data_IF_048560313212
#
_entry.id   IF_048560313212
#
_cell.length_a   1.000
_cell.length_b   1.000
_cell.length_c   1.000
_cell.angle_alpha   90.00
_cell.angle_beta   90.00
_cell.angle_gamma   90.00
#
_symmetry.space_group_name_H-M   'P 1'
#
loop_
_entity.id
_entity.type
_entity.pdbx_description
1 polymer ?
#
# COMPACT_ATOMS: atom_id res chain seq x y z
N UNK A 1 -49.52 122.08 -8.48
CA UNK A 1 -48.38 122.82 -7.90
C UNK A 1 -47.15 123.26 -9.04
N UNK A 2 -48.10 123.52 -9.78
CA UNK A 2 -47.84 124.78 -10.97
C UNK A 2 -48.06 125.98 -10.64
N UNK A 3 -47.55 126.67 -9.92
CA UNK A 3 -47.51 128.25 -10.02
C UNK A 3 -46.44 128.74 -8.95
N UNK A 4 -45.10 128.92 -9.51
CA UNK A 4 -44.70 130.18 -8.90
C UNK A 4 -43.07 130.31 -9.83
N UNK A 5 -43.01 131.16 -10.63
CA UNK A 5 -41.73 132.20 -11.11
C UNK A 5 -41.93 132.34 -12.48
N UNK A 6 -42.05 134.05 -12.70
CA UNK A 6 -41.75 134.40 -13.64
C UNK A 6 -41.75 135.83 -12.94
N UNK A 7 -41.32 136.65 -13.91
CA UNK A 7 -39.81 136.84 -13.85
C UNK A 7 -38.78 138.14 -13.57
N UNK A 8 -37.70 137.78 -13.11
CA UNK A 8 -36.65 139.36 -13.10
C UNK A 8 -35.29 138.72 -14.01
N UNK A 9 -35.07 139.31 -14.56
CA UNK A 9 -33.96 139.05 -15.45
C UNK A 9 -33.39 138.04 -16.41
N UNK A 10 -33.79 138.19 -17.64
CA UNK A 10 -32.69 137.65 -19.02
C UNK A 10 -32.51 136.33 -18.86
N UNK A 11 -32.98 134.96 -18.84
CA UNK A 11 -33.10 133.75 -18.86
C UNK A 11 -34.08 133.06 -20.22
N UNK A 12 -33.16 133.18 -20.84
CA UNK A 12 -33.49 132.20 -22.29
C UNK A 12 -34.74 131.03 -22.30
N UNK A 13 -35.45 131.64 -22.33
CA UNK A 13 -37.06 130.04 -22.11
C UNK A 13 -36.64 129.19 -22.92
N UNK A 14 -35.87 129.12 -24.57
CA UNK A 14 -35.61 128.47 -25.46
C UNK A 14 -34.34 127.02 -24.96
N UNK A 15 -33.64 127.94 -24.00
CA UNK A 15 -32.11 127.19 -23.57
C UNK A 15 -32.82 126.15 -22.51
N UNK A 16 -33.76 126.59 -21.34
CA UNK A 16 -34.29 125.63 -21.06
C UNK A 16 -35.52 124.77 -21.18
N UNK A 17 -36.09 124.66 -22.48
CA UNK A 17 -36.64 123.80 -22.80
C UNK A 17 -35.92 122.95 -23.39
N UNK A 18 -34.56 123.33 -24.25
CA UNK A 18 -33.97 122.12 -24.58
C UNK A 18 -33.02 121.43 -23.75
N UNK A 19 -32.64 122.29 -22.82
CA UNK A 19 -31.84 121.28 -21.61
C UNK A 19 -32.80 120.51 -20.81
N UNK A 20 -34.44 120.57 -20.44
CA UNK A 20 -35.12 119.93 -20.62
C UNK A 20 -35.57 118.52 -21.16
N UNK A 21 -35.41 119.12 -22.63
CA UNK A 21 -35.63 117.82 -23.53
C UNK A 21 -34.42 116.72 -24.03
N UNK A 22 -33.12 117.42 -23.73
CA UNK A 22 -31.95 117.06 -23.54
C UNK A 22 -31.59 116.02 -22.36
N UNK A 23 -32.30 116.45 -21.27
CA UNK A 23 -32.18 115.56 -20.00
C UNK A 23 -33.77 114.49 -20.29
N UNK A 24 -34.20 114.69 -20.39
CA UNK A 24 -35.49 113.42 -21.22
C UNK A 24 -35.10 112.56 -22.04
N UNK A 25 -34.61 112.68 -23.49
CA UNK A 25 -33.61 111.97 -23.78
C UNK A 25 -32.65 110.83 -23.52
N UNK A 26 -31.50 112.09 -22.53
CA UNK A 26 -30.52 111.34 -21.45
C UNK A 26 -31.30 110.69 -20.58
N UNK A 27 -32.41 110.88 -20.53
CA UNK A 27 -32.86 109.82 -19.35
C UNK A 27 -34.15 108.35 -20.00
N UNK A 28 -34.51 109.08 -20.61
CA UNK A 28 -35.25 107.63 -22.10
C UNK A 28 -33.85 106.87 -22.22
N UNK A 29 -33.00 107.26 -23.06
CA UNK A 29 -31.63 106.61 -23.08
C UNK A 29 -31.29 105.61 -21.92
N UNK A 30 -31.19 106.27 -20.43
CA UNK A 30 -30.32 105.34 -19.43
C UNK A 30 -31.51 104.50 -19.39
N UNK A 31 -32.67 104.87 -19.29
CA UNK A 31 -34.18 103.63 -19.14
C UNK A 31 -34.07 102.74 -19.83
N UNK A 32 -33.32 102.88 -21.63
CA UNK A 32 -33.73 102.08 -22.17
C UNK A 32 -32.24 100.82 -21.84
N UNK A 33 -30.99 101.73 -21.74
CA UNK A 33 -29.91 100.70 -21.30
C UNK A 33 -30.26 99.77 -20.09
N UNK A 34 -30.43 100.45 -19.32
CA UNK A 34 -30.89 99.61 -17.88
C UNK A 34 -31.87 98.45 -17.95
N UNK A 35 -32.76 98.77 -19.05
CA UNK A 35 -33.83 97.69 -19.67
C UNK A 35 -33.31 96.47 -20.25
N UNK A 36 -32.17 96.91 -20.91
CA UNK A 36 -31.85 95.80 -21.91
C UNK A 36 -31.02 95.24 -21.41
N UNK A 37 -30.02 95.77 -20.64
CA UNK A 37 -29.18 95.28 -19.58
C UNK A 37 -29.71 94.50 -18.37
N UNK A 38 -30.91 94.43 -18.62
CA UNK A 38 -31.32 94.07 -17.34
C UNK A 38 -32.57 92.69 -18.02
N UNK A 39 -32.95 92.99 -18.97
CA UNK A 39 -33.49 91.38 -19.76
C UNK A 39 -32.09 90.91 -20.57
N UNK A 40 -30.93 91.41 -20.47
CA UNK A 40 -30.00 90.84 -20.84
C UNK A 40 -29.32 89.97 -19.58
N UNK A 41 -29.42 90.78 -18.77
CA UNK A 41 -29.21 89.99 -17.62
C UNK A 41 -29.99 88.97 -16.98
N UNK A 42 -31.03 88.63 -16.77
CA UNK A 42 -32.42 87.46 -17.02
C UNK A 42 -31.90 86.88 -17.78
N UNK A 43 -31.59 86.80 -18.85
CA UNK A 43 -31.21 86.16 -20.05
C UNK A 43 -30.55 84.95 -19.34
N UNK A 44 -29.67 85.34 -19.24
CA UNK A 44 -28.39 85.42 -18.87
C UNK A 44 -27.84 84.65 -17.65
N UNK A 45 -28.78 84.86 -16.85
CA UNK A 45 -29.35 83.88 -15.52
C UNK A 45 -30.07 82.44 -15.94
N UNK A 46 -31.16 83.14 -16.47
CA UNK A 46 -32.18 82.04 -17.00
C UNK A 46 -31.29 81.29 -17.70
N UNK A 47 -30.45 81.21 -18.80
CA UNK A 47 -29.15 79.96 -19.47
C UNK A 47 -28.56 79.84 -18.39
N UNK A 48 -27.81 80.20 -17.51
CA UNK A 48 -26.69 79.44 -16.95
C UNK A 48 -27.76 78.76 -15.52
N UNK A 49 -28.64 79.30 -14.81
CA UNK A 49 -29.80 78.39 -14.27
C UNK A 49 -30.08 77.11 -14.76
N UNK A 50 -30.24 76.93 -16.72
CA UNK A 50 -30.91 75.57 -17.34
C UNK A 50 -29.87 74.89 -17.39
N UNK A 51 -28.10 75.85 -17.79
CA UNK A 51 -27.04 74.72 -18.17
C UNK A 51 -26.91 74.06 -16.60
N UNK A 52 -27.34 74.82 -15.61
CA UNK A 52 -26.53 74.29 -14.25
C UNK A 52 -28.31 73.34 -13.92
N UNK A 53 -28.82 72.86 -13.97
CA UNK A 53 -29.67 71.99 -14.13
C UNK A 53 -29.15 70.52 -15.24
N UNK A 54 -29.34 71.33 -16.56
CA UNK A 54 -28.99 70.11 -17.53
C UNK A 54 -27.66 69.33 -16.84
N UNK A 55 -26.21 70.60 -16.73
CA UNK A 55 -25.06 69.44 -16.23
C UNK A 55 -25.61 68.62 -14.58
N UNK A 56 -26.52 69.18 -13.46
CA UNK A 56 -26.87 68.52 -12.58
C UNK A 56 -27.65 66.99 -12.77
N UNK A 57 -28.62 67.05 -13.41
CA UNK A 57 -28.99 65.87 -14.23
C UNK A 57 -28.16 65.41 -14.65
N UNK A 58 -27.12 65.53 -15.77
CA UNK A 58 -26.36 64.96 -16.08
C UNK A 58 -25.14 64.22 -15.23
N UNK A 59 -24.78 64.90 -13.98
CA UNK A 59 -23.73 64.35 -13.06
C UNK A 59 -24.89 62.86 -12.12
N UNK A 60 -26.01 63.40 -12.50
CA UNK A 60 -26.59 62.04 -11.50
C UNK A 60 -26.91 61.33 -12.44
N UNK A 61 -26.73 60.94 -13.62
CA UNK A 61 -26.91 59.65 -14.66
C UNK A 61 -25.59 59.13 -14.11
N UNK A 62 -24.28 59.56 -14.48
CA UNK A 62 -22.96 58.93 -14.27
C UNK A 62 -23.01 57.86 -13.32
N UNK A 63 -23.28 57.98 -12.07
CA UNK A 63 -23.61 57.22 -11.02
C UNK A 63 -24.05 55.94 -11.64
N UNK A 64 -25.51 56.26 -11.98
CA UNK A 64 -26.29 55.22 -12.45
C UNK A 64 -25.72 53.63 -13.45
N UNK A 65 -24.88 55.29 -14.48
CA UNK A 65 -24.70 54.24 -15.75
C UNK A 65 -23.48 53.33 -15.26
N UNK A 66 -22.43 53.98 -14.30
CA UNK A 66 -21.36 53.27 -13.45
C UNK A 66 -21.96 51.82 -12.49
N UNK A 67 -23.18 52.38 -11.73
CA UNK A 67 -23.69 51.21 -11.35
C UNK A 67 -23.97 49.85 -12.11
N UNK A 68 -25.01 50.72 -13.65
CA UNK A 68 -25.22 49.35 -14.54
C UNK A 68 -24.20 48.53 -14.67
N UNK A 69 -23.39 48.97 -15.73
CA UNK A 69 -21.81 48.90 -15.62
C UNK A 69 -21.70 47.77 -14.77
N UNK A 70 -21.80 47.74 -13.58
CA UNK A 70 -21.12 47.11 -11.96
C UNK A 70 -21.84 45.91 -12.04
N UNK A 71 -23.16 46.04 -12.48
CA UNK A 71 -24.10 45.05 -12.17
C UNK A 71 -24.20 44.20 -13.31
N UNK A 72 -23.68 44.52 -14.52
CA UNK A 72 -23.48 43.74 -15.70
C UNK A 72 -22.07 42.87 -15.38
N UNK A 73 -20.91 43.40 -14.85
CA UNK A 73 -19.98 42.19 -14.15
C UNK A 73 -20.46 41.56 -13.67
N UNK A 74 -20.94 41.62 -12.15
CA UNK A 74 -21.32 40.71 -11.85
C UNK A 74 -22.46 39.88 -12.15
N UNK A 75 -23.18 40.12 -13.30
CA UNK A 75 -23.90 38.94 -14.08
C UNK A 75 -23.30 38.19 -14.55
N UNK A 76 -22.03 38.44 -15.41
CA UNK A 76 -21.20 38.03 -16.15
C UNK A 76 -20.25 36.98 -15.33
N UNK A 77 -19.41 37.60 -14.30
CA UNK A 77 -19.04 36.15 -13.10
C UNK A 77 -20.35 35.07 -12.54
N UNK A 78 -21.05 35.88 -12.06
CA UNK A 78 -22.63 34.73 -12.13
C UNK A 78 -23.02 33.75 -13.27
N UNK A 79 -22.48 33.79 -14.17
CA UNK A 79 -22.89 33.23 -15.49
C UNK A 79 -21.70 32.65 -15.51
N UNK A 80 -20.20 32.76 -15.56
CA UNK A 80 -18.94 32.03 -15.12
C UNK A 80 -18.86 31.10 -14.23
N UNK A 81 -18.51 31.59 -12.91
CA UNK A 81 -19.37 30.68 -11.77
C UNK A 81 -20.38 29.39 -11.72
N UNK A 82 -22.01 30.15 -12.68
CA UNK A 82 -22.84 29.03 -12.48
C UNK A 82 -22.29 27.93 -13.47
N UNK A 83 -21.42 28.51 -14.77
CA UNK A 83 -21.22 27.22 -15.30
C UNK A 83 -19.99 26.47 -14.95
N UNK A 84 -18.91 27.44 -14.40
CA UNK A 84 -17.77 25.96 -13.47
C UNK A 84 -18.88 25.51 -12.31
N UNK A 85 -19.84 25.75 -11.70
CA UNK A 85 -20.37 25.05 -11.21
C UNK A 85 -21.21 24.03 -11.97
N UNK A 86 -22.15 24.02 -12.66
CA UNK A 86 -22.67 22.68 -13.82
C UNK A 86 -21.27 21.66 -14.05
N UNK A 87 -20.14 22.47 -14.50
CA UNK A 87 -19.30 21.22 -14.87
C UNK A 87 -18.79 20.63 -13.79
N UNK A 88 -18.50 21.28 -12.57
CA UNK A 88 -17.99 20.68 -11.60
C UNK A 88 -19.32 19.51 -10.83
N UNK A 89 -20.20 20.36 -11.21
CA UNK A 89 -21.24 18.79 -10.75
C UNK A 89 -21.34 17.93 -11.66
N UNK A 90 -21.56 17.88 -13.16
CA UNK A 90 -21.12 17.00 -13.82
C UNK A 90 -19.93 15.92 -13.75
N UNK A 91 -18.80 16.34 -13.43
CA UNK A 91 -17.58 15.69 -13.07
C UNK A 91 -17.59 14.96 -12.04
N UNK A 92 -18.56 15.29 -11.08
CA UNK A 92 -19.02 15.00 -9.37
C UNK A 92 -19.95 13.36 -9.82
N UNK A 93 -20.54 13.92 -10.69
CA UNK A 93 -21.66 12.78 -10.96
C UNK A 93 -20.82 11.33 -11.80
N UNK A 94 -20.24 12.05 -12.82
CA UNK A 94 -19.06 10.72 -13.69
C UNK A 94 -18.24 10.03 -12.46
N UNK A 95 -17.59 10.71 -11.16
CA UNK A 95 -17.06 10.50 -10.84
C UNK A 95 -17.86 9.47 -9.82
N UNK A 96 -18.89 9.43 -9.48
CA UNK A 96 -19.66 8.70 -8.44
C UNK A 96 -20.40 7.60 -9.16
N UNK A 97 -20.65 7.52 -10.53
CA UNK A 97 -20.66 6.75 -11.17
C UNK A 97 -19.42 5.76 -11.43
N UNK A 98 -18.15 5.98 -11.77
CA UNK A 98 -17.04 5.23 -11.99
C UNK A 98 -16.97 4.58 -10.43
N UNK A 99 -17.02 5.31 -9.37
CA UNK A 99 -17.17 4.67 -8.14
C UNK A 99 -17.42 3.63 -7.93
N UNK A 100 -18.85 3.69 -8.27
CA UNK A 100 -20.16 2.75 -8.34
C UNK A 100 -19.41 1.49 -9.19
N UNK A 101 -19.11 1.57 -10.57
CA UNK A 101 -19.11 0.00 -11.33
C UNK A 101 -17.05 -0.25 -10.57
N UNK A 102 -16.13 0.80 -10.31
CA UNK A 102 -15.26 0.10 -9.86
C UNK A 102 -15.61 -0.63 -7.57
N UNK A 103 -16.99 -0.06 -7.17
CA UNK A 103 -17.39 -0.88 -6.18
C UNK A 103 -18.24 -2.35 -7.17
N UNK A 104 -18.60 -2.11 -8.01
CA UNK A 104 -19.37 -3.22 -8.29
C UNK A 104 -18.58 -4.70 -8.30
N UNK A 105 -17.40 -4.22 -9.61
CA UNK A 105 -15.84 -5.10 -9.96
C UNK A 105 -15.39 -5.29 -9.20
N UNK A 106 -15.27 -4.94 -7.58
CA UNK A 106 -14.30 -5.37 -6.36
C UNK A 106 -15.18 -6.44 -5.92
N UNK A 107 -16.95 -6.07 -6.16
CA UNK A 107 -17.66 -7.18 -5.48
C UNK A 107 -17.68 -8.59 -5.91
N UNK A 108 -17.43 -8.37 -7.11
CA UNK A 108 -17.70 -9.71 -8.22
C UNK A 108 -16.17 -10.50 -8.05
N UNK A 109 -15.40 -9.31 -7.75
CA UNK A 109 -13.94 -10.22 -7.40
C UNK A 109 -13.37 -10.92 -6.20
N UNK A 110 -14.38 -9.97 -5.17
CA UNK A 110 -14.44 -10.56 -3.47
C UNK A 110 -15.39 -12.12 -3.85
N UNK A 111 -16.20 -12.32 -4.87
CA UNK A 111 -16.96 -13.49 -4.73
C UNK A 111 -16.00 -14.56 -5.57
N UNK A 112 -15.43 -14.28 -6.82
CA UNK A 112 -14.64 -15.35 -7.60
C UNK A 112 -13.71 -15.59 -6.20
N UNK A 113 -13.20 -14.82 -5.49
CA UNK A 113 -12.20 -14.96 -4.46
C UNK A 113 -12.35 -16.24 -3.70
N UNK A 114 -13.87 -15.57 -3.07
CA UNK A 114 -14.10 -16.71 -2.30
C UNK A 114 -14.93 -17.85 -2.47
N UNK A 115 -15.16 -18.03 -3.78
CA UNK A 115 -15.41 -19.24 -4.44
C UNK A 115 -14.45 -20.22 -4.63
N UNK A 116 -13.04 -19.69 -5.44
CA UNK A 116 -11.63 -20.31 -5.47
C UNK A 116 -11.24 -20.55 -4.09
N UNK A 117 -11.65 -19.65 -3.21
CA UNK A 117 -10.82 -20.05 -1.45
C UNK A 117 -11.80 -20.95 -1.04
N UNK A 118 -12.79 -21.25 -0.99
CA UNK A 118 -13.82 -22.46 -0.82
C UNK A 118 -13.56 -24.13 -1.68
N UNK A 119 -13.39 -23.86 -3.40
CA UNK A 119 -12.83 -24.58 -3.78
C UNK A 119 -11.76 -25.51 -3.23
N UNK A 120 -10.50 -24.54 -3.17
CA UNK A 120 -9.19 -24.95 -2.50
C UNK A 120 -9.39 -25.61 -1.14
N UNK A 121 -10.07 -24.98 -0.38
CA UNK A 121 -10.40 -25.84 0.99
C UNK A 121 -11.04 -26.87 0.91
N UNK A 122 -12.23 -27.27 0.47
CA UNK A 122 -12.85 -28.86 -0.45
C UNK A 122 -11.77 -29.75 -0.63
N UNK A 123 -10.82 -28.77 -1.90
CA UNK A 123 -9.86 -29.95 -2.06
C UNK A 123 -8.71 -30.59 -1.02
N UNK A 124 -8.11 -29.48 -0.41
CA UNK A 124 -7.37 -29.41 0.59
C UNK A 124 -7.92 -30.84 1.98
N UNK A 125 -9.37 -30.45 2.51
CA UNK A 125 -10.05 -31.24 2.94
C UNK A 125 -10.01 -32.80 2.33
N UNK A 126 -10.17 -32.88 1.18
CA UNK A 126 -10.47 -34.61 0.62
C UNK A 126 -8.93 -34.90 0.29
N UNK A 127 -7.80 -34.25 0.50
CA UNK A 127 -6.14 -34.30 0.32
C UNK A 127 -6.24 -35.16 1.86
N UNK A 128 -6.74 -34.40 2.47
CA UNK A 128 -6.52 -34.78 4.12
C UNK A 128 -6.71 -35.45 4.82
N UNK A 129 -8.13 -35.84 4.11
CA UNK A 129 -8.78 -36.93 4.32
C UNK A 129 -8.19 -38.82 3.68
N UNK A 130 -7.90 -38.31 2.73
CA UNK A 130 -6.45 -39.41 1.75
C UNK A 130 -5.52 -39.43 2.85
N UNK A 131 -4.73 -38.74 3.05
CA UNK A 131 -3.72 -38.56 4.10
C UNK A 131 -3.67 -39.33 4.98
N UNK A 132 -4.79 -39.07 5.47
CA UNK A 132 -5.02 -39.95 6.93
C UNK A 132 -5.38 -40.98 6.64
N UNK A 133 -6.54 -41.49 5.96
CA UNK A 133 -6.88 -42.87 5.50
C UNK A 133 -5.08 -43.73 5.14
N UNK A 134 -4.46 -43.38 4.41
CA UNK A 134 -3.24 -43.55 4.16
C UNK A 134 -2.41 -44.00 5.32
N UNK A 135 -2.54 -42.68 6.79
CA UNK A 135 -1.56 -43.29 7.21
C UNK A 135 -2.16 -44.57 8.28
N UNK A 136 -3.12 -44.41 8.41
CA UNK A 136 -3.88 -45.30 9.09
C UNK A 136 -3.24 -46.72 8.80
N UNK A 137 -3.65 -46.72 7.48
CA UNK A 137 -3.03 -47.96 6.82
C UNK A 137 -1.66 -48.44 6.83
N UNK A 138 -0.54 -47.73 6.77
CA UNK A 138 0.86 -47.81 7.46
C UNK A 138 1.04 -48.18 8.61
N UNK A 139 0.05 -47.69 9.64
CA UNK A 139 0.12 -47.77 10.93
C UNK A 139 -0.27 -49.28 10.96
N UNK A 140 -1.40 -49.64 10.94
CA UNK A 140 -1.85 -50.76 10.88
C UNK A 140 -0.52 -51.89 10.35
N UNK A 141 -0.33 -51.62 9.28
CA UNK A 141 0.79 -52.57 8.67
C UNK A 141 2.20 -52.53 9.43
N UNK A 142 2.55 -51.83 9.66
CA UNK A 142 3.27 -51.50 10.86
C UNK A 142 2.72 -52.57 12.72
N UNK A 143 2.02 -52.37 12.74
CA UNK A 143 1.57 -52.98 14.19
C UNK A 143 1.33 -54.55 13.58
N UNK A 144 0.82 -55.07 12.21
CA UNK A 144 1.04 -56.58 11.95
C UNK A 144 2.75 -56.81 11.85
N UNK A 145 3.40 -55.89 11.25
CA UNK A 145 4.89 -56.13 11.13
C UNK A 145 5.66 -56.51 12.59
N UNK A 146 5.14 -55.56 14.21
CA UNK A 146 5.53 -55.79 15.21
C UNK A 146 5.31 -57.25 15.81
N UNK A 147 3.55 -57.32 15.04
CA UNK A 147 3.10 -58.36 15.72
C UNK A 147 3.97 -60.16 15.16
N UNK A 148 4.34 -60.26 14.17
CA UNK A 148 5.00 -60.92 13.49
C UNK A 148 6.63 -61.24 13.90
N UNK A 149 7.04 -59.98 14.01
CA UNK A 149 8.22 -59.88 14.53
C UNK A 149 8.49 -60.38 16.17
N UNK A 150 7.19 -60.10 17.07
CA UNK A 150 7.37 -60.61 18.07
C UNK A 150 7.22 -62.18 18.20
N UNK A 151 6.12 -62.86 17.55
CA UNK A 151 6.22 -64.36 16.97
C UNK A 151 7.43 -64.50 16.68
N UNK A 152 8.31 -64.30 15.85
CA UNK A 152 9.67 -64.90 15.51
C UNK A 152 10.55 -64.83 16.42
N UNK A 153 10.75 -63.85 17.75
CA UNK A 153 11.42 -63.66 18.46
C UNK A 153 11.09 -65.13 19.12
N UNK A 154 9.72 -65.20 19.85
CA UNK A 154 9.19 -65.99 20.48
C UNK A 154 9.85 -67.19 20.08
N UNK A 155 9.25 -67.57 19.14
CA UNK A 155 9.86 -69.24 17.99
C UNK A 155 11.65 -68.97 18.20
N UNK A 156 12.46 -68.02 18.05
CA UNK A 156 13.46 -68.35 17.90
C UNK A 156 14.27 -68.36 19.43
N UNK A 157 13.89 -68.13 20.24
CA UNK A 157 14.02 -68.61 21.74
C UNK A 157 13.58 -69.90 22.39
N UNK A 158 12.53 -70.66 21.40
CA UNK A 158 11.62 -71.99 21.85
C UNK A 158 12.96 -72.58 21.36
N UNK A 159 12.89 -72.34 19.93
CA UNK A 159 14.46 -72.92 18.95
C UNK A 159 15.48 -73.28 19.86
N UNK A 160 16.03 -72.01 20.14
CA UNK A 160 17.54 -71.84 21.37
C UNK A 160 17.25 -73.09 22.43
N UNK A 161 16.22 -73.08 23.12
CA UNK A 161 15.86 -73.66 23.89
C UNK A 161 16.15 -75.10 23.86
N UNK A 162 15.22 -75.31 22.78
CA UNK A 162 15.93 -77.09 21.90
C UNK A 162 16.96 -77.07 21.72
N UNK A 163 17.54 -76.56 21.15
CA UNK A 163 19.00 -76.48 20.73
C UNK A 163 19.69 -77.44 22.03
N UNK A 164 19.48 -76.18 23.15
CA UNK A 164 20.23 -76.21 25.02
C UNK A 164 20.36 -77.79 25.05
N UNK A 165 19.03 -78.09 24.83
CA UNK A 165 18.58 -79.45 25.48
C UNK A 165 18.92 -80.64 25.09
N UNK A 166 18.91 -80.39 23.67
CA UNK A 166 19.76 -81.73 22.64
C UNK A 166 21.72 -81.59 22.74
N UNK A 167 21.81 -80.48 22.64
CA UNK A 167 23.62 -80.21 22.90
C UNK A 167 23.67 -80.53 24.62
N UNK A 168 22.72 -80.49 25.63
CA UNK A 168 22.92 -81.53 26.76
C UNK A 168 23.20 -82.59 26.93
N UNK A 169 21.76 -83.15 26.05
CA UNK A 169 22.09 -84.32 25.05
C UNK A 169 23.07 -85.24 24.77
N UNK A 170 23.42 -84.53 23.74
CA UNK A 170 24.16 -84.95 23.26
C UNK A 170 25.57 -84.89 23.59
N UNK A 171 25.99 -83.82 24.33
CA UNK A 171 27.48 -84.08 25.67
C UNK A 171 27.65 -85.10 27.22
N UNK A 172 25.74 -85.46 27.09
CA UNK A 172 25.80 -86.47 28.07
C UNK A 172 26.59 -88.12 27.46
N UNK A 173 26.09 -88.39 26.12
CA UNK A 173 26.73 -89.41 25.42
C UNK A 173 28.48 -89.16 24.59
N UNK A 174 28.88 -87.97 24.73
CA UNK A 174 30.40 -87.47 24.12
C UNK A 174 31.35 -87.29 25.41
N UNK A 175 31.29 -87.52 26.57
CA UNK A 175 32.51 -87.36 27.92
C UNK A 175 33.33 -88.12 27.72
N UNK A 176 34.30 -87.21 27.29
CA UNK A 176 35.87 -87.02 27.14
C UNK A 176 36.40 -85.62 27.62
N UNK A 177 36.63 -85.33 28.83
CA UNK A 177 36.98 -83.85 28.90
C UNK A 177 38.38 -83.85 28.86
N UNK A 178 38.69 -82.44 28.15
CA UNK A 178 39.42 -81.60 28.01
C UNK A 178 38.96 -79.36 27.96
N UNK A 179 39.45 -79.02 28.80
CA UNK A 179 39.99 -77.91 29.22
C UNK A 179 40.60 -77.31 28.26
N UNK A 180 39.83 -76.32 27.81
CA UNK A 180 41.09 -74.86 27.95
C UNK A 180 40.67 -73.68 26.76
N UNK A 181 40.61 -72.84 27.89
CA UNK A 181 41.06 -71.24 27.30
C UNK A 181 40.37 -70.29 26.30
N UNK A 182 39.53 -69.39 27.11
CA UNK A 182 39.59 -67.73 27.41
C UNK A 182 39.88 -67.35 25.98
N UNK A 183 39.46 -66.26 24.95
CA UNK A 183 38.87 -65.53 23.79
C UNK A 183 39.34 -65.26 22.48
N UNK A 184 38.46 -64.73 22.06
CA UNK A 184 39.07 -63.34 21.76
C UNK A 184 38.33 -61.99 21.83
N UNK A 185 38.58 -61.17 22.08
CA UNK A 185 38.24 -59.73 22.02
C UNK A 185 37.32 -58.77 21.43
N UNK A 186 36.00 -58.36 21.70
CA UNK A 186 35.55 -57.66 21.07
C UNK A 186 36.11 -56.06 20.37
N UNK A 187 35.86 -56.02 19.35
CA UNK A 187 36.28 -54.64 18.71
C UNK A 187 34.74 -53.76 19.13
N UNK A 188 35.46 -52.42 19.63
CA UNK A 188 34.50 -51.65 19.94
C UNK A 188 33.90 -50.99 18.67
N UNK A 189 32.43 -50.81 18.84
CA UNK A 189 31.77 -49.74 17.31
C UNK A 189 32.09 -48.51 18.28
N UNK A 190 32.70 -47.81 17.21
CA UNK A 190 32.80 -46.46 17.30
C UNK A 190 31.60 -45.68 18.10
N UNK A 191 31.80 -45.00 19.51
CA UNK A 191 30.81 -44.21 19.64
C UNK A 191 30.82 -42.57 19.01
N UNK A 192 30.12 -42.77 17.81
CA UNK A 192 29.61 -41.90 16.89
C UNK A 192 28.39 -40.85 16.93
N UNK A 193 28.68 -40.14 17.96
CA UNK A 193 27.18 -39.46 18.04
C UNK A 193 26.02 -39.55 17.87
N UNK A 194 25.81 -40.16 18.71
CA UNK A 194 23.54 -40.27 19.27
C UNK A 194 22.92 -39.33 19.28
N UNK A 195 23.25 -37.73 18.53
CA UNK A 195 22.25 -36.74 18.57
C UNK A 195 21.30 -37.01 16.77
N UNK A 196 20.57 -37.51 17.40
CA UNK A 196 19.29 -37.43 16.20
C UNK A 196 19.87 -37.63 14.58
N UNK A 197 18.83 -38.54 13.77
CA UNK A 197 19.01 -38.77 12.87
C UNK A 197 18.62 -37.69 12.13
N UNK A 198 19.16 -36.54 11.33
CA UNK A 198 18.89 -35.59 10.54
C UNK A 198 18.19 -36.42 8.95
N UNK A 199 17.19 -36.15 9.02
CA UNK A 199 16.43 -36.05 7.57
C UNK A 199 15.71 -34.84 6.68
N UNK A 200 16.53 -34.40 5.55
CA UNK A 200 16.26 -33.44 4.88
C UNK A 200 15.54 -33.62 3.32
N UNK A 201 14.56 -33.33 2.76
CA UNK A 201 13.86 -32.88 1.44
C UNK A 201 14.35 -31.78 1.22
N UNK A 202 14.63 -31.75 -0.06
CA UNK A 202 14.77 -30.50 -0.49
C UNK A 202 13.74 -30.82 -2.12
N UNK A 203 13.46 -29.79 -2.94
CA UNK A 203 12.90 -29.73 -3.97
C UNK A 203 12.85 -28.50 -4.45
N UNK A 204 12.76 -28.57 -6.27
CA UNK A 204 13.25 -27.64 -6.90
C UNK A 204 12.61 -27.54 -8.59
N UNK A 205 11.56 -26.62 -9.25
CA UNK A 205 10.69 -26.21 -9.50
C UNK A 205 11.31 -25.09 -10.57
N UNK A 206 12.66 -25.24 -11.49
CA UNK A 206 13.21 -24.11 -12.48
C UNK A 206 14.64 -24.17 -11.33
N UNK A 207 14.85 -22.77 -11.97
CA UNK A 207 16.60 -22.79 -11.89
C UNK A 207 17.06 -22.25 -10.37
N UNK A 208 16.08 -21.98 -9.45
CA UNK A 208 16.23 -21.66 -8.25
C UNK A 208 15.85 -22.42 -7.09
N UNK A 209 17.57 -22.68 -5.92
CA UNK A 209 17.02 -23.59 -4.80
C UNK A 209 17.50 -23.30 -4.00
N UNK A 210 16.79 -23.41 -2.97
CA UNK A 210 17.23 -23.32 -1.75
C UNK A 210 18.41 -24.48 -1.30
N UNK A 211 19.62 -24.11 -1.11
CA UNK A 211 20.87 -24.26 -1.00
C UNK A 211 20.75 -24.53 0.37
N UNK A 212 20.74 -23.69 1.27
CA UNK A 212 20.71 -24.43 2.78
C UNK A 212 19.90 -22.73 3.90
N UNK A 213 19.81 -23.70 4.98
CA UNK A 213 19.17 -23.02 5.99
C UNK A 213 19.95 -23.34 7.04
N UNK A 214 20.27 -22.89 7.69
CA UNK A 214 21.01 -22.33 9.14
C UNK A 214 20.58 -22.98 9.86
N UNK A 215 20.45 -23.50 10.57
CA UNK A 215 20.38 -24.43 11.51
C UNK A 215 19.95 -23.44 12.86
N UNK A 216 20.82 -22.16 13.30
CA UNK A 216 20.78 -21.48 14.30
C UNK A 216 19.76 -20.46 14.07
N UNK A 217 19.48 -20.65 12.65
CA UNK A 217 17.95 -19.57 12.05
C UNK A 217 18.41 -18.18 11.72
N UNK A 218 19.96 -18.17 11.47
CA UNK A 218 20.37 -16.53 11.32
C UNK A 218 20.64 -16.45 9.30
N UNK A 219 20.40 -17.23 8.50
CA UNK A 219 20.38 -17.29 7.43
C UNK A 219 19.79 -18.43 6.80
N UNK A 220 19.12 -17.74 5.18
CA UNK A 220 18.78 -18.80 4.42
C UNK A 220 19.74 -18.65 2.88
N UNK A 221 20.08 -19.56 2.39
CA UNK A 221 20.84 -19.39 1.10
C UNK A 221 20.27 -19.94 -0.18
N UNK A 222 19.86 -18.92 -1.52
CA UNK A 222 19.02 -19.28 -2.55
C UNK A 222 20.66 -19.41 -3.21
N UNK A 223 19.99 -20.20 -4.30
CA UNK A 223 21.36 -20.72 -5.65
C UNK A 223 20.72 -20.29 -7.00
N UNK A 224 21.47 -19.76 -7.69
CA UNK A 224 20.93 -20.21 -9.04
C UNK A 224 21.43 -21.13 -9.85
N UNK A 225 20.98 -22.19 -9.79
CA UNK A 225 21.61 -23.14 -10.43
C UNK A 225 21.33 -23.80 -12.34
N UNK A 226 20.99 -22.52 -12.88
CA UNK A 226 21.12 -22.23 -14.07
C UNK A 226 22.71 -22.48 -14.84
N UNK A 227 22.93 -22.80 -15.69
CA UNK A 227 24.02 -22.67 -16.72
C UNK A 227 24.07 -21.49 -17.22
N UNK A 228 23.76 -20.83 -17.46
CA UNK A 228 23.67 -19.67 -18.72
C UNK A 228 22.67 -18.13 -18.34
N UNK A 229 21.68 -18.26 -17.44
CA UNK A 229 20.86 -17.70 -17.41
C UNK A 229 21.00 -17.03 -15.86
N UNK A 230 20.77 -15.86 -15.72
CA UNK A 230 20.67 -14.57 -14.81
C UNK A 230 18.76 -14.68 -14.09
N UNK A 231 18.53 -14.71 -13.00
CA UNK A 231 17.16 -14.60 -12.70
C UNK A 231 16.80 -14.25 -11.79
N UNK A 232 15.98 -12.81 -12.03
CA UNK A 232 15.13 -12.01 -11.23
C UNK A 232 14.66 -12.42 -9.96
N UNK A 233 14.68 -12.73 -8.82
CA UNK A 233 14.29 -13.10 -7.78
C UNK A 233 13.60 -11.44 -7.04
N UNK A 234 13.31 -10.22 -7.37
CA UNK A 234 12.30 -9.32 -7.01
C UNK A 234 11.37 -10.03 -6.84
N UNK A 235 10.70 -9.60 -5.63
CA UNK A 235 9.16 -9.68 -5.17
C UNK A 235 8.93 -10.93 -4.72
N UNK A 236 9.93 -12.09 -5.20
CA UNK A 236 10.02 -13.08 -4.82
C UNK A 236 9.62 -13.45 -3.22
N UNK A 237 8.63 -14.28 -2.62
CA UNK A 237 8.64 -14.56 -1.05
C UNK A 237 9.09 -15.64 -0.56
N UNK A 238 9.63 -15.59 0.58
CA UNK A 238 9.98 -16.91 1.33
C UNK A 238 9.01 -17.21 2.63
N UNK A 239 8.82 -18.36 2.87
CA UNK A 239 7.69 -18.71 3.34
C UNK A 239 8.08 -19.91 4.75
N UNK A 240 8.58 -19.49 5.79
CA UNK A 240 9.02 -20.64 6.90
C UNK A 240 8.02 -21.25 7.99
N UNK A 241 8.13 -22.41 7.98
CA UNK A 241 7.09 -23.03 9.32
C UNK A 241 7.96 -23.76 9.87
N UNK A 242 8.54 -23.20 11.47
CA UNK A 242 8.86 -24.06 12.17
C UNK A 242 7.71 -24.48 13.48
N UNK A 243 8.51 -25.50 13.89
CA UNK A 243 7.09 -26.29 14.88
C UNK A 243 7.20 -25.59 15.83
N UNK A 244 5.79 -25.50 16.52
CA UNK A 244 5.35 -24.26 17.79
C UNK A 244 5.56 -22.68 17.64
N UNK A 245 6.04 -22.57 16.37
CA UNK A 245 6.02 -21.27 15.56
C UNK A 245 5.16 -20.56 15.05
N UNK A 246 4.94 -19.75 14.85
CA UNK A 246 3.97 -18.48 13.84
C UNK A 246 4.73 -18.94 12.61
N UNK A 247 4.02 -18.67 10.90
CA UNK A 247 4.88 -19.22 10.05
C UNK A 247 5.25 -17.43 9.44
N UNK A 248 6.73 -17.33 9.35
CA UNK A 248 7.23 -16.04 8.67
C UNK A 248 7.46 -16.40 7.87
N UNK A 249 7.13 -15.09 7.27
CA UNK A 249 7.15 -14.89 5.78
C UNK A 249 7.84 -13.57 5.17
N UNK A 250 8.79 -13.68 4.35
CA UNK A 250 10.00 -12.67 4.19
C UNK A 250 9.77 -12.48 2.64
N UNK A 251 9.74 -10.63 2.10
CA UNK A 251 9.77 -10.85 0.47
C UNK A 251 10.95 -10.45 -0.06
N UNK A 252 11.71 -10.90 -1.13
CA UNK A 252 12.83 -10.33 -0.97
C UNK A 252 12.60 -8.70 -2.06
N UNK A 253 13.91 -7.80 -1.54
CA UNK A 253 13.08 -6.69 -1.91
C UNK A 253 13.62 -6.43 -3.55
N UNK A 254 13.10 -5.76 -4.27
CA UNK A 254 12.82 -5.19 -5.59
C UNK A 254 14.52 -5.09 -6.21
N UNK A 255 14.70 -5.14 -7.48
CA UNK A 255 15.50 -5.26 -8.11
C UNK A 255 16.84 -6.67 -7.52
N UNK A 256 16.82 -7.45 -7.23
CA UNK A 256 17.51 -8.60 -6.82
C UNK A 256 17.50 -9.73 -7.70
N UNK A 257 18.85 -10.04 -8.62
CA UNK A 257 18.96 -10.64 -9.81
C UNK A 257 20.47 -11.82 -9.35
N UNK A 258 19.43 -12.80 -9.02
CA UNK A 258 20.82 -13.87 -8.94
C UNK A 258 21.40 -14.31 -10.33
N UNK A 259 22.92 -14.45 -10.32
CA UNK A 259 23.48 -14.39 -11.34
C UNK A 259 23.44 -16.41 -11.77
N UNK A 260 23.84 -16.46 -12.84
CA UNK A 260 23.65 -18.20 -13.15
C UNK A 260 25.00 -18.34 -12.19
N UNK A 261 25.22 -19.41 -11.74
CA UNK A 261 26.22 -20.45 -10.75
C UNK A 261 26.42 -19.35 -9.54
N UNK A 262 25.48 -18.79 -9.42
CA UNK A 262 25.82 -17.77 -7.91
C UNK A 262 24.66 -17.80 -6.81
N UNK A 263 24.93 -17.05 -5.21
CA UNK A 263 24.32 -17.80 -4.18
C UNK A 263 23.29 -16.18 -4.13
N UNK A 264 22.34 -16.48 -3.22
CA UNK A 264 21.94 -14.76 -2.39
C UNK A 264 21.54 -15.81 -0.97
N UNK A 265 22.49 -14.15 -0.19
CA UNK A 265 22.37 -14.77 1.64
C UNK A 265 21.49 -13.91 1.84
N UNK A 266 20.08 -14.77 3.53
CA UNK A 266 19.10 -13.48 3.42
C UNK A 266 19.35 -13.85 4.65
N UNK A 267 19.88 -12.98 5.65
CA UNK A 267 20.24 -12.98 6.82
C UNK A 267 19.19 -12.50 7.84
N UNK A 268 18.69 -13.22 8.87
CA UNK A 268 18.30 -12.53 10.17
C UNK A 268 18.82 -11.27 10.88
N UNK A 269 18.39 -10.60 11.83
CA UNK A 269 18.63 -9.06 12.48
C UNK A 269 19.85 -10.10 13.46
N UNK A 270 19.55 -10.95 14.07
CA UNK A 270 20.76 -11.39 15.06
C UNK A 270 21.93 -12.20 14.99
N UNK A 271 21.74 -12.47 13.00
CA UNK A 271 23.60 -12.42 12.43
C UNK A 271 24.36 -11.20 12.81
N UNK A 272 25.00 -10.94 13.65
CA UNK A 272 25.89 -10.01 14.71
C UNK A 272 26.74 -9.37 13.38
N UNK A 273 27.16 -10.82 12.51
CA UNK A 273 28.47 -10.28 11.63
C UNK A 273 27.99 -10.00 9.79
N UNK A 274 26.57 -9.87 9.56
CA UNK A 274 25.68 -9.95 8.68
C UNK A 274 25.52 -8.06 8.20
N UNK A 275 26.23 -7.98 6.82
CA UNK A 275 25.63 -6.67 6.34
C UNK A 275 24.93 -6.50 4.98
N UNK A 276 24.03 -5.50 4.84
CA UNK A 276 23.27 -5.39 3.63
C UNK A 276 24.50 -5.26 2.32
N UNK A 277 24.34 -6.10 1.39
CA UNK A 277 25.62 -5.94 0.35
C UNK A 277 24.71 -6.86 -0.86
N UNK A 278 23.82 -5.90 -1.53
CA UNK A 278 23.27 -6.47 -2.40
C UNK A 278 24.41 -6.41 -3.89
N UNK A 279 24.06 -7.11 -4.89
CA UNK A 279 23.02 -8.42 -4.57
C UNK A 279 23.22 -9.72 -3.95
N UNK A 280 24.14 -9.93 -3.88
CA UNK A 280 24.63 -11.25 -3.19
C UNK A 280 24.05 -11.50 -1.45
N UNK A 281 24.05 -10.31 -0.90
CA UNK A 281 23.76 -10.36 0.22
C UNK A 281 22.67 -9.55 1.10
N UNK A 282 21.45 -9.76 1.69
CA UNK A 282 20.61 -9.03 1.91
C UNK A 282 20.26 -9.30 3.56
N UNK A 283 19.66 -8.61 4.41
CA UNK A 283 19.53 -8.57 5.71
C UNK A 283 17.78 -8.15 6.00
N UNK A 284 17.20 -9.16 6.67
CA UNK A 284 15.80 -9.23 6.90
C UNK A 284 16.41 -8.32 8.65
N UNK A 285 15.71 -7.19 8.40
CA UNK A 285 15.78 -6.14 9.26
C UNK A 285 14.52 -5.99 10.16
N UNK A 286 13.27 -7.08 9.90
CA UNK A 286 12.04 -7.06 10.78
C UNK A 286 11.80 -8.25 11.12
N UNK A 287 12.76 -9.29 10.84
CA UNK A 287 12.90 -10.68 11.26
C UNK A 287 14.04 -10.44 12.24
N UNK A 288 14.28 -10.92 13.88
CA UNK A 288 15.16 -11.39 14.64
C UNK A 288 15.83 -12.58 14.32
N UNK A 289 15.15 -13.69 13.73
CA UNK A 289 15.59 -15.02 13.46
C UNK A 289 14.56 -15.61 12.39
N UNK A 290 15.24 -16.64 11.62
CA UNK A 290 14.68 -17.48 10.76
C UNK A 290 13.58 -18.45 11.47
N UNK A 291 13.69 -19.18 12.77
CA UNK A 291 13.64 -19.81 14.25
C UNK A 291 14.41 -20.98 13.97
N UNK A 292 14.34 -21.56 14.86
CA UNK A 292 15.13 -23.05 15.33
C UNK A 292 14.06 -23.83 15.90
N UNK A 293 14.36 -25.06 15.23
CA UNK A 293 13.30 -26.40 15.67
C UNK A 293 13.20 -27.18 14.99
N UNK A 294 13.38 -28.62 15.37
CA UNK A 294 13.57 -29.96 15.27
C UNK A 294 12.78 -30.69 13.44
N UNK A 295 11.77 -29.59 13.91
CA UNK A 295 10.59 -29.74 12.32
C UNK A 295 11.06 -28.93 11.50
N UNK A 296 11.29 -28.16 10.41
CA UNK A 296 11.42 -26.78 9.49
C UNK A 296 10.52 -27.35 8.31
N UNK A 297 10.36 -26.28 7.54
CA UNK A 297 9.61 -26.22 6.33
C UNK A 297 9.74 -25.07 5.54
N UNK A 298 10.58 -24.76 4.51
CA UNK A 298 10.80 -23.48 4.13
C UNK A 298 10.60 -23.37 2.40
N UNK A 299 9.67 -22.63 2.27
CA UNK A 299 8.71 -22.36 0.41
C UNK A 299 9.70 -20.82 -0.20
N UNK A 300 9.62 -21.43 -1.15
CA UNK A 300 9.84 -20.00 -2.12
C UNK A 300 8.93 -20.39 -3.06
N UNK A 301 8.41 -18.70 -3.27
CA UNK A 301 7.47 -18.57 -4.34
C UNK A 301 7.75 -17.15 -4.85
N UNK A 302 7.63 -17.15 -6.47
CA UNK A 302 7.48 -16.23 -7.27
C UNK A 302 6.75 -15.17 -7.01
N UNK A 303 6.52 -14.10 -7.74
CA UNK A 303 6.10 -12.86 -7.46
C UNK A 303 4.57 -13.32 -7.83
N UNK A 304 4.18 -14.73 -9.21
CA UNK A 304 2.41 -15.13 -9.50
C UNK A 304 2.24 -15.56 -8.41
N UNK A 305 2.95 -16.01 -7.37
CA UNK A 305 2.73 -17.10 -5.96
C UNK A 305 2.74 -18.57 -6.23
N UNK A 306 3.44 -19.08 -7.29
CA UNK A 306 4.10 -20.43 -7.44
C UNK A 306 5.01 -20.48 -7.06
N UNK A 307 5.02 -21.69 -5.86
CA UNK A 307 5.80 -22.48 -5.73
C UNK A 307 7.29 -22.94 -6.53
N UNK A 308 8.84 -22.20 -6.04
CA UNK A 308 9.96 -22.59 -6.80
C UNK A 308 10.49 -23.49 -6.41
N UNK A 309 10.87 -23.66 -5.15
CA UNK A 309 11.69 -24.32 -4.45
C UNK A 309 10.84 -24.77 -2.64
N UNK A 310 11.23 -26.03 -2.29
CA UNK A 310 11.78 -26.44 -0.95
C UNK A 310 12.01 -27.26 -0.32
N UNK A 311 12.55 -26.38 1.15
CA UNK A 311 13.31 -27.12 1.76
C UNK A 311 12.64 -28.21 3.51
N UNK A 312 12.57 -29.02 3.48
CA UNK A 312 12.08 -29.39 4.61
C UNK A 312 13.16 -30.34 5.42
N UNK A 313 13.10 -30.18 6.76
CA UNK A 313 13.69 -30.68 7.95
C UNK A 313 13.27 -31.31 8.53
N UNK A 314 13.86 -32.18 9.29
CA UNK A 314 13.00 -32.80 10.33
C UNK A 314 14.11 -33.94 11.01
N UNK A 315 14.46 -33.12 12.57
CA UNK A 315 15.22 -34.14 13.17
C UNK A 315 14.91 -35.33 14.57
N UNK A 316 15.40 -36.79 13.95
CA UNK A 316 14.46 -37.66 15.05
C UNK A 316 15.70 -37.83 16.29
N UNK A 317 15.42 -38.20 17.59
CA UNK A 317 16.02 -38.47 18.42
C UNK A 317 15.59 -39.94 18.31
N UNK A 318 16.66 -40.26 18.89
CA UNK A 318 16.33 -42.02 18.90
C UNK A 318 15.94 -42.33 20.25
N UNK A 319 14.41 -42.83 20.54
CA UNK A 319 13.80 -43.47 22.03
C UNK A 319 14.43 -44.35 22.16
N UNK A 320 14.96 -43.77 23.77
CA UNK A 320 15.53 -44.88 24.95
C UNK A 320 14.36 -46.18 24.66
N UNK A 321 15.02 -47.27 24.50
CA UNK A 321 14.72 -48.52 25.33
C UNK A 321 14.05 -48.68 26.20
N UNK A 322 12.66 -48.25 25.87
CA UNK A 322 11.71 -48.22 27.24
C UNK A 322 12.23 -49.60 27.83
N UNK A 323 13.28 -50.30 29.01
CA UNK A 323 13.62 -51.39 29.56
C UNK A 323 12.19 -50.97 30.69
N UNK A 324 11.41 -51.69 30.67
CA UNK A 324 10.83 -52.74 31.78
C UNK A 324 11.44 -53.34 32.23
N UNK A 325 12.10 -52.98 33.62
CA UNK A 325 12.94 -53.79 34.16
C UNK A 325 11.32 -54.56 35.34
N UNK A 326 11.78 -55.64 35.64
CA UNK A 326 10.64 -56.77 35.91
C UNK A 326 9.83 -56.21 37.20
#
# INVERSE_FOLDING_TARGET
>A
EFEQLKPTNGIDTQLFYRQELEKAIRDIRRDFDTLHSAQRKEMEDYYTVKIEEIQNNARKLVPLQSRQDDLMKMSEQIKSTKFELSDTQKLLIHEKDNYKELQERLAKLEEEYNYLRHQREDANDNINKELSSSHDRIQQLSGEIDTILQSNITLESEINIYRRLLDSETNRLTQQPVEQILSPEPTPPSFGSELGKVFNKKIKKGPIAIKDCAPDGKCITLENSSMDKDVDVSNWTLKRRVEGSPEISYTIPYGLIIKHGNDLKIYARSAQNAHHRPPSQVVNDQLDSWGMGTACETKLFNEQGEEKASHSQKIVFGSESSRHLP
#
